data_IF_236974156868
#
_entry.id   IF_236974156868
#
_cell.length_a   1.000
_cell.length_b   1.000
_cell.length_c   1.000
_cell.angle_alpha   90.00
_cell.angle_beta   90.00
_cell.angle_gamma   90.00
#
_symmetry.space_group_name_H-M   'P 1'
#
loop_
_entity.id
_entity.type
_entity.pdbx_description
1 polymer ?
#
# COMPACT_ATOMS: atom_id res chain seq x y z
N UNK A 1 -4.03 -8.80 -17.49
CA UNK A 1 -4.38 -7.49 -16.42
C UNK A 1 -3.60 -6.64 -15.92
N UNK A 2 -3.88 -5.33 -16.53
CA UNK A 2 -3.06 -4.07 -15.83
C UNK A 2 -3.92 -3.16 -15.73
N UNK A 3 -5.31 -3.34 -15.00
CA UNK A 3 -5.91 -2.57 -13.71
C UNK A 3 -6.47 -2.77 -13.04
N UNK A 4 -6.79 -1.92 -11.83
CA UNK A 4 -7.02 -2.43 -10.56
C UNK A 4 -8.39 -3.03 -10.74
N UNK A 5 -9.20 -2.60 -11.82
CA UNK A 5 -10.76 -3.00 -12.14
C UNK A 5 -10.65 -4.11 -12.48
N UNK A 6 -9.85 -4.73 -13.49
CA UNK A 6 -9.44 -5.94 -14.16
C UNK A 6 -8.99 -6.74 -13.18
N UNK A 7 -8.28 -6.89 -12.42
CA UNK A 7 -8.25 -7.51 -11.00
C UNK A 7 -8.91 -7.62 -9.89
N UNK A 8 -9.95 -6.87 -9.56
CA UNK A 8 -11.29 -6.42 -8.40
C UNK A 8 -12.17 -7.46 -9.53
N UNK A 9 -12.26 -7.46 -10.85
CA UNK A 9 -14.11 -8.26 -11.59
C UNK A 9 -13.10 -9.52 -11.80
N UNK A 10 -12.09 -10.24 -12.22
CA UNK A 10 -11.38 -11.17 -12.24
C UNK A 10 -11.86 -12.61 -10.77
N UNK A 11 -11.09 -11.49 -9.75
CA UNK A 11 -11.44 -12.48 -8.47
C UNK A 11 -13.31 -12.42 -8.09
N UNK A 12 -13.84 -11.08 -8.25
CA UNK A 12 -15.17 -11.62 -7.75
C UNK A 12 -15.54 -12.60 -8.94
N UNK A 13 -15.37 -12.41 -10.52
CA UNK A 13 -16.07 -13.24 -11.17
C UNK A 13 -15.80 -14.96 -10.64
N UNK A 14 -14.52 -15.13 -10.39
CA UNK A 14 -13.87 -16.48 -10.24
C UNK A 14 -14.01 -17.10 -8.64
N UNK A 15 -13.77 -15.99 -8.41
CA UNK A 15 -13.56 -16.93 -6.71
C UNK A 15 -14.52 -15.41 -5.29
N UNK A 16 -15.96 -15.54 -5.46
CA UNK A 16 -16.27 -14.41 -5.06
C UNK A 16 -16.59 -14.29 -3.62
N UNK A 17 -16.38 -15.12 -3.27
CA UNK A 17 -16.63 -15.82 -1.41
C UNK A 17 -15.71 -16.08 -0.87
N UNK A 18 -13.89 -15.66 -1.74
CA UNK A 18 -12.91 -15.80 -1.23
C UNK A 18 -13.16 -14.73 -0.35
N UNK A 19 -12.05 -14.70 1.00
CA UNK A 19 -11.63 -12.97 1.68
C UNK A 19 -10.92 -12.70 1.12
N UNK A 20 -11.01 -11.55 0.83
CA UNK A 20 -9.81 -10.31 0.63
C UNK A 20 -8.92 -9.85 1.52
N UNK A 21 -9.34 -8.97 2.47
CA UNK A 21 -9.49 -8.20 3.77
C UNK A 21 -9.87 -8.98 4.67
N UNK A 22 -9.52 -8.73 5.65
CA UNK A 22 -10.35 -9.15 7.29
C UNK A 22 -9.44 -7.53 8.00
N UNK A 23 -10.15 -7.41 8.76
CA UNK A 23 -10.14 -6.02 9.85
C UNK A 23 -10.62 -6.80 10.86
N UNK A 24 -9.76 -6.69 12.06
CA UNK A 24 -9.49 -6.88 13.63
C UNK A 24 -10.08 -5.85 14.25
N UNK A 25 -11.16 -5.61 14.91
CA UNK A 25 -12.03 -4.91 15.26
C UNK A 25 -11.48 -4.62 16.70
N UNK A 26 -11.08 -5.11 17.54
CA UNK A 26 -10.11 -4.83 18.62
C UNK A 26 -9.45 -6.05 19.10
N UNK A 27 -8.66 -6.79 20.38
CA UNK A 27 -7.86 -7.71 20.87
C UNK A 27 -7.95 -8.57 20.96
N UNK A 28 -10.03 -8.94 20.48
CA UNK A 28 -10.56 -10.08 20.81
C UNK A 28 -10.74 -10.63 19.61
N UNK A 29 -11.18 -11.87 19.00
CA UNK A 29 -11.29 -12.75 17.72
C UNK A 29 -12.20 -12.27 16.75
N UNK A 30 -13.33 -10.71 17.52
CA UNK A 30 -14.18 -10.04 16.28
C UNK A 30 -13.41 -9.62 15.29
N UNK A 31 -13.99 -9.44 14.23
CA UNK A 31 -13.10 -8.98 12.69
C UNK A 31 -14.59 -8.99 11.97
N UNK A 32 -13.93 -7.88 10.48
CA UNK A 32 -15.01 -7.78 9.88
C UNK A 32 -14.38 -8.79 8.04
N UNK A 33 -15.00 -9.13 7.77
CA UNK A 33 -14.57 -10.04 6.49
C UNK A 33 -14.73 -9.03 5.03
N UNK A 34 -14.05 -8.72 3.96
CA UNK A 34 -14.67 -8.29 2.87
C UNK A 34 -13.83 -9.45 1.68
N UNK A 35 -15.19 -10.09 0.88
CA UNK A 35 -15.13 -10.87 0.30
C UNK A 35 -14.44 -10.39 -0.93
N UNK A 36 -13.79 -10.62 -2.46
CA UNK A 36 -14.13 -10.36 -3.33
C UNK A 36 -15.47 -9.82 -4.18
N UNK A 37 -16.43 -10.45 -3.96
CA UNK A 37 -17.69 -10.19 -4.44
C UNK A 37 -18.09 -8.88 -3.56
N UNK A 38 -18.02 -8.92 -2.30
CA UNK A 38 -18.37 -7.96 -1.43
C UNK A 38 -17.27 -6.93 -2.16
N UNK A 39 -15.84 -6.88 -2.13
CA UNK A 39 -15.28 -5.44 -2.97
C UNK A 39 -15.67 -4.86 -3.83
N UNK A 40 -15.73 -5.72 -4.93
CA UNK A 40 -16.42 -5.40 -6.52
C UNK A 40 -18.00 -5.15 -6.34
N UNK A 41 -18.33 -5.20 -5.42
CA UNK A 41 -19.84 -4.42 -5.19
C UNK A 41 -19.67 -3.16 -4.37
N UNK A 42 -19.01 -2.50 -3.59
CA UNK A 42 -18.68 -1.66 -2.99
C UNK A 42 -17.72 -0.81 -3.90
N UNK A 43 -16.51 -1.46 -4.66
CA UNK A 43 -15.94 -0.38 -5.47
C UNK A 43 -16.77 -0.30 -6.76
N UNK A 44 -18.15 -0.79 -7.15
CA UNK A 44 -19.04 -0.06 -8.28
C UNK A 44 -19.94 1.16 -7.30
N UNK A 45 -20.37 0.86 -6.15
CA UNK A 45 -20.68 2.30 -5.64
C UNK A 45 -20.22 2.97 -5.09
N UNK A 46 -18.68 2.75 -4.62
CA UNK A 46 -18.30 4.28 -4.93
C UNK A 46 -17.97 4.99 -6.11
N UNK A 47 -17.82 4.57 -7.23
CA UNK A 47 -17.81 4.70 -8.51
C UNK A 47 -18.92 5.56 -8.99
N UNK A 48 -20.12 5.03 -8.75
CA UNK A 48 -21.30 5.85 -8.79
C UNK A 48 -21.30 6.99 -8.13
N UNK A 49 -21.34 6.78 -7.02
CA UNK A 49 -21.11 8.02 -5.98
C UNK A 49 -20.18 8.88 -6.18
N UNK A 50 -18.69 8.83 -6.47
CA UNK A 50 -18.19 9.79 -6.96
C UNK A 50 -18.83 10.35 -8.81
N UNK A 51 -19.61 9.72 -9.51
CA UNK A 51 -20.11 9.96 -10.70
C UNK A 51 -20.75 11.02 -10.14
N UNK A 52 -22.11 10.49 -9.84
CA UNK A 52 -23.22 11.76 -8.65
C UNK A 52 -22.56 12.52 -8.53
N UNK A 53 -21.63 12.91 -7.64
CA UNK A 53 -21.44 14.29 -7.12
C UNK A 53 -19.99 14.88 -8.39
N UNK A 54 -20.59 14.55 -9.92
CA UNK A 54 -19.59 15.68 -10.45
C UNK A 54 -17.89 15.12 -10.56
N UNK A 55 -17.25 14.12 -9.82
CA UNK A 55 -16.08 13.74 -10.25
C UNK A 55 -15.97 12.72 -11.37
N UNK A 56 -15.25 13.73 -12.02
CA UNK A 56 -15.24 12.73 -13.49
C UNK A 56 -13.98 12.05 -13.47
N UNK A 57 -13.56 10.80 -14.68
CA UNK A 57 -12.70 10.46 -14.75
C UNK A 57 -11.18 11.37 -15.28
N UNK A 58 -9.96 10.70 -14.09
CA UNK A 58 -9.18 11.24 -14.32
C UNK A 58 -8.98 12.66 -12.80
N UNK A 59 -9.79 12.76 -12.60
CA UNK A 59 -9.93 13.97 -11.10
C UNK A 59 -9.37 13.10 -9.76
N UNK A 60 -8.81 13.91 -9.15
CA UNK A 60 -8.05 13.44 -7.46
C UNK A 60 -8.97 13.42 -7.03
N UNK A 61 -8.86 12.50 -5.95
CA UNK A 61 -9.90 12.38 -4.72
C UNK A 61 -9.22 11.81 -3.61
N UNK A 62 -8.67 12.55 -2.81
CA UNK A 62 -7.90 12.51 -1.58
C UNK A 62 -8.39 11.71 -0.29
N UNK A 63 -7.78 11.35 0.53
CA UNK A 63 -8.16 10.59 1.43
C UNK A 63 -7.18 11.00 2.65
N UNK A 64 -7.63 11.16 3.91
CA UNK A 64 -7.10 11.23 5.17
C UNK A 64 -7.79 10.63 6.07
N UNK A 65 -6.89 9.50 6.96
CA UNK A 65 -7.59 8.18 7.63
C UNK A 65 -6.99 6.97 7.71
N UNK A 66 -7.03 6.72 8.99
CA UNK A 66 -6.06 5.00 9.45
C UNK A 66 -6.53 3.89 8.59
N UNK A 67 -5.02 3.17 9.03
CA UNK A 67 -6.22 1.45 8.17
C UNK A 67 -7.19 1.83 8.58
N UNK A 68 -7.95 0.51 7.67
CA UNK A 68 -9.34 -0.09 7.74
C UNK A 68 -9.78 -0.30 6.63
N UNK A 69 -11.11 -0.84 6.94
CA UNK A 69 -11.53 -1.77 5.90
C UNK A 69 -11.84 -0.70 4.60
N UNK A 70 -12.68 0.19 5.26
CA UNK A 70 -12.85 1.57 4.30
C UNK A 70 -11.65 2.30 3.98
N UNK A 71 -10.41 2.19 4.15
CA UNK A 71 -9.63 3.09 3.50
C UNK A 71 -9.03 1.97 2.71
N UNK A 72 -8.97 0.69 2.61
CA UNK A 72 -8.70 -0.49 1.51
C UNK A 72 -9.45 0.01 0.51
N UNK A 73 -11.41 0.07 0.67
CA UNK A 73 -11.92 -0.02 -0.22
C UNK A 73 -12.04 1.38 -0.86
N UNK A 74 -11.55 2.57 -0.62
CA UNK A 74 -11.63 3.81 -0.90
C UNK A 74 -10.51 3.49 -2.32
N UNK A 75 -9.38 3.07 -1.10
CA UNK A 75 -8.16 3.41 -1.92
C UNK A 75 -8.49 2.01 -3.63
N UNK A 76 -8.75 0.82 -3.40
CA UNK A 76 -8.93 0.17 -4.86
C UNK A 76 -10.25 0.87 -5.67
N UNK A 77 -11.42 1.66 -4.98
CA UNK A 77 -12.54 1.94 -5.22
C UNK A 77 -12.68 3.11 -6.78
N UNK A 78 -11.51 4.14 -5.75
CA UNK A 78 -11.39 5.88 -6.86
C UNK A 78 -10.54 5.10 -7.77
N UNK A 79 -9.49 4.25 -7.68
CA UNK A 79 -8.21 3.33 -8.87
C UNK A 79 -9.54 3.05 -9.98
N UNK A 80 -10.42 1.74 -9.68
CA UNK A 80 -10.90 1.21 -10.64
C UNK A 80 -12.15 1.76 -11.18
N UNK A 81 -12.58 2.99 -10.56
CA UNK A 81 -14.00 4.05 -10.97
C UNK A 81 -12.68 4.84 -12.19
N UNK A 82 -11.62 4.79 -12.23
CA UNK A 82 -10.79 5.79 -13.31
C UNK A 82 -10.59 6.69 -12.93
N UNK A 83 -10.13 7.17 -11.47
CA UNK A 83 -9.80 8.29 -10.58
C UNK A 83 -8.61 8.07 -10.47
N UNK A 84 -7.90 9.32 -9.88
CA UNK A 84 -6.19 9.07 -9.03
C UNK A 84 -6.50 9.26 -7.62
N UNK A 85 -6.27 8.57 -6.48
CA UNK A 85 -6.39 8.62 -5.25
C UNK A 85 -5.27 8.75 -4.66
N UNK A 86 -5.50 10.43 -3.72
CA UNK A 86 -4.22 10.69 -3.65
C UNK A 86 -4.46 10.30 -1.78
N UNK A 87 -3.62 9.52 -1.08
CA UNK A 87 -3.46 8.98 0.17
C UNK A 87 -2.95 10.55 1.07
N UNK A 88 -3.01 10.93 1.89
CA UNK A 88 -2.53 11.55 2.88
C UNK A 88 -2.06 11.50 4.08
N UNK A 89 -0.60 11.72 4.46
CA UNK A 89 0.37 10.91 5.35
C UNK A 89 -0.14 11.67 6.85
N UNK A 90 -1.22 10.85 7.65
CA UNK A 90 -1.85 11.24 8.50
C UNK A 90 -0.81 11.69 9.76
N UNK A 91 0.07 11.80 10.07
CA UNK A 91 1.16 11.72 10.72
C UNK A 91 2.13 12.89 10.21
N UNK A 92 2.01 13.57 8.80
CA UNK A 92 2.72 14.67 8.42
C UNK A 92 2.40 15.42 9.58
N UNK A 93 3.08 17.10 9.18
CA UNK A 93 3.01 18.12 10.13
C UNK A 93 1.69 19.04 8.91
N UNK A 94 0.90 20.01 9.51
CA UNK A 94 0.47 20.66 9.26
C UNK A 94 0.69 21.83 7.69
N UNK A 95 1.36 21.97 7.60
CA UNK A 95 2.23 22.48 6.39
C UNK A 95 2.64 21.64 5.59
N UNK A 96 3.03 20.20 5.56
CA UNK A 96 3.28 19.79 4.63
C UNK A 96 1.92 18.87 4.16
N UNK A 97 0.60 18.63 5.29
CA UNK A 97 -1.00 18.20 4.37
C UNK A 97 -1.51 19.27 3.84
N UNK A 98 -0.96 20.66 3.69
CA UNK A 98 -1.54 21.63 3.55
C UNK A 98 -1.33 22.00 1.71
N UNK A 99 0.25 21.75 1.79
CA UNK A 99 0.83 21.80 0.71
C UNK A 99 0.50 20.17 0.01
N UNK A 100 -0.05 19.04 -0.08
CA UNK A 100 -0.77 18.30 0.04
C UNK A 100 -1.88 18.53 -0.80
N UNK A 101 -3.06 18.93 0.01
CA UNK A 101 -3.79 19.97 -0.37
C UNK A 101 -4.44 20.66 -1.04
N UNK A 102 -3.31 21.52 -1.60
CA UNK A 102 -3.10 22.83 -2.80
C UNK A 102 -2.81 22.05 -3.67
N UNK A 103 -1.65 21.24 -3.63
CA UNK A 103 -1.15 21.42 -5.10
C UNK A 103 -1.49 20.02 -5.96
N UNK A 104 -2.47 19.49 -5.10
CA UNK A 104 -2.93 17.75 -6.01
C UNK A 104 -4.09 17.77 -6.69
N UNK A 105 -4.37 19.27 -6.77
CA UNK A 105 -5.67 19.46 -7.28
C UNK A 105 -7.25 18.59 -6.69
N UNK A 106 -6.84 17.97 -5.84
CA UNK A 106 -8.25 17.19 -5.30
C UNK A 106 -9.62 17.90 -5.40
N UNK A 107 -10.33 17.99 -5.87
CA UNK A 107 -11.82 18.16 -5.95
C UNK A 107 -12.42 17.73 -4.59
N UNK A 108 -12.33 16.46 -4.04
CA UNK A 108 -13.43 15.88 -2.67
C UNK A 108 -12.11 15.15 -1.99
N UNK A 109 -12.14 15.68 -0.68
CA UNK A 109 -11.33 14.63 0.24
C UNK A 109 -12.12 13.52 1.15
N UNK A 110 -12.21 12.23 1.22
CA UNK A 110 -12.62 11.29 2.39
C UNK A 110 -12.11 11.84 3.70
N UNK A 111 -12.06 11.97 4.38
CA UNK A 111 -11.70 12.03 5.84
C UNK A 111 -12.29 11.07 7.51
N UNK A 112 -11.33 10.60 8.11
CA UNK A 112 -12.04 9.92 9.00
C UNK A 112 -12.41 11.23 10.58
N UNK A 113 -13.34 10.61 11.16
CA UNK A 113 -13.59 11.60 11.98
C UNK A 113 -12.92 12.32 13.25
N UNK A 114 -11.77 11.07 13.28
CA UNK A 114 -10.50 12.03 14.46
C UNK A 114 -10.15 13.14 13.61
N UNK A 115 -9.63 13.23 12.31
CA UNK A 115 -8.86 14.51 11.82
C UNK A 115 -10.25 15.38 10.74
N UNK A 116 -11.01 15.32 10.91
CA UNK A 116 -12.47 16.26 9.95
C UNK A 116 -12.27 17.91 10.83
N UNK A 117 -11.69 17.90 12.67
CA UNK A 117 -11.81 19.56 12.70
C UNK A 117 -10.37 19.92 12.22
N UNK A 118 -9.30 19.49 12.05
CA UNK A 118 -7.79 19.66 11.58
C UNK A 118 -8.23 20.02 10.15
N UNK A 119 -8.48 18.91 9.47
CA UNK A 119 -8.54 18.88 7.74
C UNK A 119 -9.50 19.85 7.35
N UNK A 120 -10.64 20.40 7.97
CA UNK A 120 -11.25 21.60 8.05
C UNK A 120 -10.64 22.92 8.03
N UNK A 121 -10.01 22.87 9.07
CA UNK A 121 -9.28 24.24 9.42
C UNK A 121 -8.30 24.20 8.18
N UNK A 122 -7.48 23.45 7.80
CA UNK A 122 -6.40 23.19 6.67
C UNK A 122 -7.12 23.54 5.10
N UNK A 123 -8.37 23.02 4.97
CA UNK A 123 -8.64 23.36 3.93
C UNK A 123 -9.44 24.88 3.79
N UNK A 124 -9.76 25.18 4.91
CA UNK A 124 -10.06 27.01 5.13
C UNK A 124 -8.57 27.83 5.02
N UNK A 125 -7.81 27.09 5.10
CA UNK A 125 -6.80 27.97 4.74
C UNK A 125 -6.22 27.97 3.00
N UNK A 126 -6.71 27.18 2.61
CA UNK A 126 -6.21 26.73 1.06
C UNK A 126 -7.37 28.21 0.17
N UNK A 127 -6.76 28.13 -1.18
CA UNK A 127 -7.45 29.38 -2.08
C UNK A 127 -8.64 28.14 -2.94
N UNK A 128 -8.76 26.64 -2.50
CA UNK A 128 -9.46 25.78 -3.37
C UNK A 128 -11.23 25.39 -2.32
N UNK A 129 -11.76 25.22 -3.02
CA UNK A 129 -12.87 24.04 -3.01
C UNK A 129 -12.98 22.80 -3.31
N UNK A 130 -12.76 22.47 -1.68
CA UNK A 130 -12.63 20.92 -1.29
C UNK A 130 -13.66 20.45 -1.04
N UNK A 131 -14.64 19.11 -1.50
CA UNK A 131 -15.58 18.70 -0.90
C UNK A 131 -15.06 17.75 0.42
N UNK A 132 -15.87 17.92 1.36
CA UNK A 132 -15.28 17.05 2.58
C UNK A 132 -16.24 15.49 2.68
N UNK A 133 -16.17 14.49 2.49
CA UNK A 133 -16.92 13.45 3.04
C UNK A 133 -16.38 12.54 4.20
N UNK A 134 -17.06 12.68 5.31
CA UNK A 134 -16.95 11.83 6.65
C UNK A 134 -17.27 10.53 6.31
N UNK A 135 -15.89 9.46 6.90
CA UNK A 135 -16.49 8.21 6.86
C UNK A 135 -15.84 7.45 8.23
N UNK A 136 -17.58 7.24 8.37
CA UNK A 136 -17.48 5.92 9.72
C UNK A 136 -16.96 5.32 9.61
N UNK A 137 -16.04 4.45 10.32
CA UNK A 137 -15.37 3.03 10.53
C UNK A 137 -16.61 2.05 9.92
N UNK A 138 -17.67 1.96 11.06
CA UNK A 138 -18.92 1.26 10.97
C UNK A 138 -19.55 1.36 9.62
N UNK A 139 -19.89 2.60 9.06
CA UNK A 139 -20.75 2.90 8.11
C UNK A 139 -20.35 3.10 6.96
N UNK A 140 -19.23 3.44 6.89
CA UNK A 140 -18.62 3.79 5.42
C UNK A 140 -18.81 5.33 5.64
N UNK A 141 -18.71 6.00 3.87
CA UNK A 141 -18.71 6.95 3.35
C UNK A 141 -20.14 7.62 3.74
N UNK A 142 -19.88 9.08 4.13
CA UNK A 142 -21.12 9.58 4.33
C UNK A 142 -21.83 10.38 3.30
N UNK A 143 -21.71 9.35 2.41
CA UNK A 143 -22.35 9.83 0.50
C UNK A 143 -23.31 11.25 1.03
N UNK A 144 -23.26 12.63 0.26
CA UNK A 144 -24.46 13.57 0.22
C UNK A 144 -25.47 13.18 0.08
N UNK A 145 -27.09 13.31 -0.27
CA UNK A 145 -28.00 13.25 -0.80
C UNK A 145 -27.72 13.69 -2.02
N UNK A 146 -27.69 13.30 -3.43
CA UNK A 146 -27.67 13.92 -4.85
C UNK A 146 -29.13 13.88 -5.63
N UNK A 147 -30.23 14.68 -5.81
CA UNK A 147 -31.27 14.24 -6.78
C UNK A 147 -30.46 13.87 -8.50
N UNK A 148 -29.31 14.11 -8.52
CA UNK A 148 -28.64 13.85 -9.93
C UNK A 148 -29.10 12.27 -10.30
N UNK A 149 -29.95 12.25 -10.83
CA UNK A 149 -30.30 10.52 -11.45
C UNK A 149 -29.53 10.49 -13.16
N UNK A 150 -28.32 10.74 -13.20
CA UNK A 150 -27.17 10.36 -14.18
C UNK A 150 -27.21 8.69 -14.90
N UNK A 151 -27.15 8.77 -15.71
CA UNK A 151 -27.48 7.02 -16.47
C UNK A 151 -25.68 6.60 -16.05
N UNK A 152 -25.87 6.07 -14.77
CA UNK A 152 -24.25 6.04 -14.28
C UNK A 152 -23.51 4.64 -15.43
N UNK A 153 -22.44 4.94 -16.41
CA UNK A 153 -21.97 4.40 -17.15
C UNK A 153 -20.45 4.58 -16.37
N UNK A 154 -20.29 3.08 -15.72
CA UNK A 154 -19.17 2.72 -15.01
C UNK A 154 -17.33 2.83 -16.32
N UNK A 155 -17.11 4.19 -15.21
CA UNK A 155 -16.01 4.36 -15.77
C UNK A 155 -14.89 3.10 -16.25
N UNK A 156 -14.62 3.17 -17.04
CA UNK A 156 -13.56 1.71 -17.26
C UNK A 156 -12.12 2.24 -17.51
N UNK A 157 -10.94 1.91 -16.09
CA UNK A 157 -10.30 2.56 -16.45
C UNK A 157 -9.06 2.41 -17.91
N UNK A 158 -8.04 2.87 -18.23
CA UNK A 158 -7.10 1.65 -19.27
C UNK A 158 -5.73 1.46 -18.56
N UNK A 159 -4.48 0.71 -18.54
CA UNK A 159 -4.07 0.67 -18.29
C UNK A 159 -2.87 2.00 -18.51
N UNK A 160 -2.77 3.00 -18.74
CA UNK A 160 -2.24 4.09 -19.28
C UNK A 160 -2.72 5.20 -18.09
N UNK A 161 -3.79 4.87 -17.68
CA UNK A 161 -4.55 6.19 -16.91
C UNK A 161 -3.69 6.14 -15.61
N UNK A 162 -4.09 7.57 -14.85
CA UNK A 162 -3.46 7.75 -13.62
C UNK A 162 -4.44 6.88 -12.66
N UNK A 163 -3.50 6.43 -11.82
CA UNK A 163 -4.22 5.38 -10.56
C UNK A 163 -3.70 5.98 -9.18
N UNK A 164 -2.60 6.49 -8.86
CA UNK A 164 -2.45 6.88 -7.85
C UNK A 164 -1.21 7.87 -7.35
N UNK A 165 -1.62 9.26 -6.88
CA UNK A 165 -0.66 9.84 -6.53
C UNK A 165 -0.17 10.00 -4.88
N UNK A 166 1.35 9.70 -4.88
CA UNK A 166 1.64 9.38 -4.00
C UNK A 166 2.87 10.42 -3.37
N UNK A 167 3.08 11.22 -2.54
CA UNK A 167 3.43 12.63 -1.98
C UNK A 167 5.07 11.75 -1.16
N UNK A 168 6.09 11.98 -1.50
CA UNK A 168 7.76 11.67 -1.04
C UNK A 168 7.93 12.77 -0.52
N UNK A 169 8.57 12.69 0.77
CA UNK A 169 9.64 13.73 1.43
C UNK A 169 10.81 13.66 0.43
N UNK A 170 10.83 14.77 -0.47
CA UNK A 170 11.98 15.38 -1.30
C UNK A 170 12.80 15.90 -0.61
N UNK A 171 14.15 15.43 -0.98
CA UNK A 171 15.74 16.06 -0.31
C UNK A 171 15.35 17.93 -0.19
N UNK A 172 14.70 18.29 -0.78
CA UNK A 172 14.45 20.28 -0.78
C UNK A 172 13.31 20.06 0.04
N UNK A 173 12.59 19.26 0.83
CA UNK A 173 11.64 20.00 2.43
C UNK A 173 10.27 20.08 1.58
N UNK A 174 9.81 20.18 0.61
CA UNK A 174 8.30 20.12 0.50
C UNK A 174 8.03 18.82 -0.21
N UNK A 175 7.05 17.49 0.19
CA UNK A 175 7.07 16.56 -0.78
C UNK A 175 6.78 16.81 -1.90
N UNK A 176 7.38 16.25 -3.38
CA UNK A 176 6.86 15.97 -4.33
C UNK A 176 6.12 14.74 -4.74
N UNK A 177 5.18 15.11 -5.45
CA UNK A 177 4.00 14.32 -6.15
C UNK A 177 4.28 12.64 -7.08
N UNK A 178 4.27 12.00 -6.62
CA UNK A 178 4.90 10.32 -7.76
C UNK A 178 3.47 10.28 -8.26
N UNK A 179 3.27 10.23 -9.77
CA UNK A 179 2.25 9.82 -10.59
C UNK A 179 2.10 8.92 -10.84
N UNK A 180 1.69 7.38 -10.48
CA UNK A 180 1.88 6.21 -11.07
C UNK A 180 0.50 6.09 -11.74
N UNK A 181 0.59 5.11 -12.83
CA UNK A 181 -0.41 4.71 -13.75
C UNK A 181 -1.40 3.09 -13.35
N UNK A 182 -2.07 2.73 -13.87
CA UNK A 182 -2.99 1.49 -13.20
C UNK A 182 -1.84 0.63 -14.00
N UNK A 183 -0.99 0.93 -15.01
CA UNK A 183 -0.23 -0.30 -15.07
C UNK A 183 1.04 -0.10 -13.99
N UNK A 184 1.45 0.90 -13.69
CA UNK A 184 2.33 0.79 -12.98
C UNK A 184 2.10 0.41 -11.48
N UNK A 185 1.14 0.73 -11.11
CA UNK A 185 0.10 0.17 -10.00
C UNK A 185 0.24 -1.74 -10.04
N UNK A 186 -0.39 -2.17 -10.73
CA UNK A 186 -0.71 -3.53 -11.13
C UNK A 186 0.99 -4.01 -11.33
N UNK A 187 1.84 -3.82 -11.94
CA UNK A 187 3.12 -4.05 -12.21
C UNK A 187 4.00 -3.93 -10.61
N UNK A 188 3.52 -3.01 -10.04
CA UNK A 188 4.42 -3.17 -8.53
C UNK A 188 3.79 -4.61 -8.03
N UNK A 189 2.58 -4.45 -7.72
CA UNK A 189 1.82 -5.71 -7.31
C UNK A 189 2.37 -7.04 -7.90
N UNK A 190 2.52 -6.71 -9.17
CA UNK A 190 2.83 -8.52 -9.87
C UNK A 190 4.56 -8.66 -9.37
N UNK A 191 5.44 -7.87 -9.26
CA UNK A 191 6.69 -7.45 -8.60
C UNK A 191 6.61 -8.34 -7.29
N UNK A 192 5.88 -8.13 -6.68
CA UNK A 192 6.08 -8.76 -5.54
C UNK A 192 5.35 -10.37 -5.21
N UNK A 193 4.57 -10.14 -5.82
CA UNK A 193 4.00 -12.01 -6.22
C UNK A 193 5.27 -12.44 -6.84
N UNK A 194 6.05 -12.07 -7.35
CA UNK A 194 6.86 -12.57 -8.58
C UNK A 194 8.32 -12.70 -7.37
N UNK A 195 8.40 -12.00 -6.49
CA UNK A 195 9.96 -11.66 -6.13
C UNK A 195 9.39 -12.75 -4.74
N UNK A 196 8.53 -12.70 -3.90
CA UNK A 196 7.76 -13.59 -2.74
C UNK A 196 7.32 -15.04 -3.19
N UNK A 197 6.80 -15.27 -4.75
CA UNK A 197 6.42 -16.78 -5.07
C UNK A 197 4.71 -16.57 -4.02
N UNK A 198 3.91 -15.41 -3.92
CA UNK A 198 3.07 -15.30 -3.49
C UNK A 198 1.65 -15.88 -4.52
N UNK A 199 0.51 -16.40 -3.96
CA UNK A 199 -0.52 -16.96 -4.66
C UNK A 199 -1.52 -16.46 -3.45
N UNK A 200 -2.88 -17.32 -4.40
CA UNK A 200 -4.21 -17.02 -3.64
C UNK A 200 -4.44 -18.01 -1.94
N UNK A 201 -3.31 -18.33 -1.62
CA UNK A 201 -3.28 -18.89 -0.64
C UNK A 201 -2.81 -18.13 0.34
N UNK A 202 -1.78 -17.03 0.14
CA UNK A 202 -0.90 -16.22 0.98
C UNK A 202 -1.87 -15.30 1.37
N UNK A 203 -1.67 -14.71 2.72
CA UNK A 203 -1.68 -13.47 3.61
C UNK A 203 -1.37 -13.09 4.35
N UNK A 204 -0.92 -11.60 3.99
CA UNK A 204 -0.41 -10.95 4.26
C UNK A 204 -0.74 -10.31 5.54
N UNK A 205 0.14 -9.71 7.06
CA UNK A 205 -0.61 -8.84 8.08
C UNK A 205 0.19 -7.61 7.49
N UNK A 206 -0.45 -7.09 7.14
CA UNK A 206 -0.60 -5.44 7.24
C UNK A 206 -0.79 -3.85 8.37
N UNK A 207 0.95 -3.64 9.07
CA UNK A 207 0.90 -2.93 9.69
C UNK A 207 1.40 -1.94 9.69
N UNK A 208 1.78 -1.81 8.49
CA UNK A 208 2.07 -0.01 7.35
C UNK A 208 0.97 0.47 7.26
N UNK A 209 1.16 1.84 7.27
CA UNK A 209 -0.14 2.50 7.13
C UNK A 209 -0.19 2.54 5.25
N UNK A 210 -1.52 2.67 5.08
CA UNK A 210 -1.63 2.61 3.31
C UNK A 210 -1.77 3.92 2.59
N UNK A 211 -1.19 5.09 3.29
CA UNK A 211 -0.76 6.28 2.93
C UNK A 211 0.83 6.33 2.14
N UNK A 212 1.55 4.97 2.97
CA UNK A 212 2.97 5.00 2.33
C UNK A 212 3.08 3.72 1.08
N UNK A 213 3.64 3.66 0.16
CA UNK A 213 4.03 2.77 -1.05
C UNK A 213 4.10 1.40 -0.39
N UNK A 214 4.71 1.10 0.76
CA UNK A 214 5.13 -0.09 1.45
C UNK A 214 3.78 -0.88 1.77
N UNK A 215 2.85 -0.19 2.09
CA UNK A 215 1.47 -0.20 3.09
C UNK A 215 0.77 -0.69 1.89
N UNK A 216 0.22 0.20 0.81
CA UNK A 216 -0.38 0.10 0.15
C UNK A 216 -0.19 -0.79 -0.84
N UNK A 217 1.03 -0.82 -1.92
CA UNK A 217 1.26 -1.71 -2.64
C UNK A 217 1.80 -3.13 -2.50
N UNK A 218 2.68 -3.21 -1.66
CA UNK A 218 3.27 -4.44 -0.78
C UNK A 218 2.27 -5.46 -0.49
N UNK A 219 1.33 -4.43 0.54
CA UNK A 219 0.31 -5.48 1.38
C UNK A 219 -1.26 -5.52 1.11
N UNK A 220 -1.24 -4.39 0.36
CA UNK A 220 -3.02 -4.93 -0.60
C UNK A 220 -2.51 -4.82 -2.06
N UNK A 221 -2.17 -4.06 -2.89
CA UNK A 221 -2.07 -4.49 -4.22
C UNK A 221 -1.17 -5.80 -4.74
N UNK A 222 -0.01 -6.41 -3.96
CA UNK A 222 0.21 -7.42 -4.44
C UNK A 222 -1.23 -8.65 -4.10
N UNK A 223 -1.80 -9.07 -2.82
CA UNK A 223 -2.65 -10.05 -2.61
C UNK A 223 -3.65 -9.55 -3.44
N UNK A 224 -3.91 -8.21 -3.93
CA UNK A 224 -5.76 -8.29 -5.18
C UNK A 224 -4.29 -9.11 -6.30
N UNK A 225 -3.39 -8.53 -6.53
CA UNK A 225 -3.10 -9.69 -7.16
C UNK A 225 -2.41 -10.97 -7.57
N UNK A 226 -2.37 -11.76 -6.81
CA UNK A 226 -2.50 -13.07 -5.84
C UNK A 226 -3.67 -13.35 -6.04
N UNK A 227 -5.02 -13.17 -5.86
CA UNK A 227 -5.72 -13.32 -4.94
C UNK A 227 -5.95 -13.63 -3.89
N UNK A 228 -5.19 -13.20 -2.94
CA UNK A 228 -4.19 -13.63 -1.37
C UNK A 228 -5.35 -12.59 -1.41
N UNK A 229 -5.11 -12.50 0.29
CA UNK A 229 -5.91 -11.67 1.16
C UNK A 229 -5.35 -11.06 2.44
N UNK A 230 -5.79 -9.95 3.30
CA UNK A 230 -4.85 -9.27 3.99
C UNK A 230 -5.25 -9.80 4.92
N UNK A 231 -5.10 -9.58 6.65
CA UNK A 231 -5.12 -9.01 7.74
C UNK A 231 -4.68 -7.58 7.88
N UNK A 232 -5.58 -6.56 8.22
CA UNK A 232 -5.53 -5.06 8.34
C UNK A 232 -5.66 -4.23 9.58
N UNK A 233 -4.87 -4.88 10.91
CA UNK A 233 -4.99 -3.76 12.21
C UNK A 233 -5.13 -1.99 11.85
N UNK A 234 -5.98 -1.46 12.74
CA UNK A 234 -6.12 -0.28 12.71
C UNK A 234 -4.46 0.50 12.76
N UNK A 235 -3.80 0.16 13.66
CA UNK A 235 -2.37 0.63 13.55
C UNK A 235 -1.42 -1.03 14.18
N UNK A 236 -0.27 -0.47 13.77
CA UNK A 236 1.02 -1.57 14.64
C UNK A 236 0.75 -1.66 15.90
N UNK A 237 0.69 -3.11 16.15
CA UNK A 237 1.10 -3.25 18.23
C UNK A 237 2.29 -4.33 18.43
N UNK A 238 2.96 -3.67 19.11
CA UNK A 238 4.37 -4.77 19.09
C UNK A 238 3.39 -5.86 19.89
N UNK A 239 2.57 -6.23 20.77
CA UNK A 239 2.02 -7.17 21.57
C UNK A 239 1.09 -7.83 20.45
N UNK A 240 0.03 -7.50 19.95
CA UNK A 240 -0.67 -7.91 18.94
C UNK A 240 -0.02 -8.70 17.80
N UNK A 241 1.21 -8.41 17.26
CA UNK A 241 1.51 -8.65 16.27
C UNK A 241 2.22 -10.31 15.94
N UNK A 242 2.30 -10.95 16.81
CA UNK A 242 2.11 -12.48 16.52
C UNK A 242 1.08 -13.05 17.06
N UNK A 243 -0.17 -12.06 17.97
CA UNK A 243 -1.20 -12.90 18.19
C UNK A 243 -2.12 -13.12 16.61
N UNK A 244 -1.69 -11.72 15.97
CA UNK A 244 -2.82 -11.73 14.90
C UNK A 244 -2.46 -12.71 13.64
N UNK A 245 -0.85 -12.94 13.62
CA UNK A 245 -0.30 -13.62 12.60
C UNK A 245 -1.48 -15.45 13.24
N UNK A 246 -0.92 -15.80 14.42
CA UNK A 246 -1.51 -17.03 14.57
C UNK A 246 -2.75 -16.54 15.06
N UNK A 247 -3.93 -15.81 14.58
CA UNK A 247 -5.42 -16.04 14.56
C UNK A 247 -5.99 -15.86 13.68
N UNK A 248 -5.04 -15.27 12.84
CA UNK A 248 -5.75 -14.75 11.52
C UNK A 248 -5.17 -16.12 10.31
N UNK A 249 -4.05 -16.73 10.66
CA UNK A 249 -2.80 -17.42 9.92
C UNK A 249 -2.27 -16.90 8.20
N UNK A 250 -1.58 -15.63 9.21
CA UNK A 250 -1.16 -14.93 8.39
C UNK A 250 -0.06 -15.83 7.81
N UNK A 251 0.49 -15.59 6.42
CA UNK A 251 2.45 -16.29 6.04
C UNK A 251 2.94 -15.55 5.39
N UNK A 252 2.50 -13.98 5.77
CA UNK A 252 4.19 -12.96 5.79
C UNK A 252 3.67 -11.84 5.63
N UNK A 253 4.33 -10.81 6.13
CA UNK A 253 4.74 -9.43 6.82
C UNK A 253 5.26 -8.99 5.75
N UNK A 254 5.01 -7.63 5.51
CA UNK A 254 5.94 -6.64 5.14
C UNK A 254 6.74 -5.96 6.72
N UNK A 255 7.43 -5.10 7.08
CA UNK A 255 7.90 -4.48 8.13
C UNK A 255 9.30 -4.07 7.91
N UNK A 256 9.08 -2.88 8.49
CA UNK A 256 10.54 -1.91 8.56
C UNK A 256 11.42 -2.14 9.63
N UNK A 257 12.91 -1.60 9.69
CA UNK A 257 14.19 -2.09 10.43
C UNK A 257 13.25 -1.48 11.79
N UNK A 258 12.58 -0.23 12.01
CA UNK A 258 12.05 -0.15 13.54
C UNK A 258 11.24 -0.95 13.69
N UNK A 259 10.01 -1.65 13.54
CA UNK A 259 9.06 -2.39 13.89
C UNK A 259 10.52 -3.93 14.11
N UNK A 260 10.98 -4.30 13.60
CA UNK A 260 11.89 -5.56 13.59
C UNK A 260 12.57 -5.35 15.05
N UNK A 261 13.13 -4.01 15.09
CA UNK A 261 13.84 -3.95 16.47
C UNK A 261 12.94 -3.64 18.10
N UNK A 262 11.51 -3.26 17.61
CA UNK A 262 10.33 -3.27 18.48
C UNK A 262 10.23 -4.40 18.90
N UNK A 263 10.00 -5.75 18.03
CA UNK A 263 9.42 -7.12 18.15
C UNK A 263 10.79 -7.40 18.87
N UNK A 264 11.87 -7.33 18.42
CA UNK A 264 13.17 -8.11 18.91
C UNK A 264 12.95 -7.54 20.23
N UNK A 265 13.53 -6.36 20.91
CA UNK A 265 13.11 -6.22 21.92
C UNK A 265 11.71 -6.09 22.75
N UNK A 266 11.32 -6.59 22.35
CA UNK A 266 9.98 -7.10 23.09
C UNK A 266 10.49 -8.77 22.96
N UNK A 267 10.90 -9.82 22.64
CA UNK A 267 10.87 -11.09 22.97
C UNK A 267 12.19 -11.61 23.50
N UNK A 268 12.42 -10.01 24.31
CA UNK A 268 13.70 -10.19 25.71
C UNK A 268 12.78 -10.25 26.71
N UNK A 269 12.00 -10.09 26.84
CA UNK A 269 10.34 -9.74 27.78
C UNK A 269 9.95 -10.91 28.59
N UNK A 270 10.39 -11.41 29.63
CA UNK A 270 9.76 -12.75 30.43
C UNK A 270 8.61 -13.26 30.22
N UNK A 271 7.54 -11.77 30.46
CA UNK A 271 6.15 -12.32 29.65
C UNK A 271 5.78 -12.38 28.10
N UNK A 272 7.35 -12.76 27.00
CA UNK A 272 7.09 -13.06 25.89
C UNK A 272 7.04 -14.70 25.43
N UNK A 273 5.80 -14.62 24.96
CA UNK A 273 5.51 -15.58 24.81
C UNK A 273 5.07 -15.85 23.16
N UNK A 274 5.62 -16.57 21.98
CA UNK A 274 5.21 -16.84 20.72
C UNK A 274 3.83 -17.53 20.34
N UNK A 275 3.22 -17.83 21.62
CA UNK A 275 1.89 -18.89 21.31
C UNK A 275 2.49 -20.28 20.52
N UNK A 276 1.91 -21.19 20.66
CA UNK A 276 2.17 -22.24 19.89
C UNK A 276 2.74 -22.30 18.71
N UNK A 277 4.39 -23.41 18.73
CA UNK A 277 4.96 -22.99 17.39
C UNK A 277 4.74 -23.56 16.31
N UNK A 278 3.22 -24.53 16.20
CA UNK A 278 2.30 -24.72 15.27
C UNK A 278 1.89 -23.63 14.49
N UNK A 279 1.66 -22.21 15.30
CA UNK A 279 0.77 -21.40 14.62
C UNK A 279 1.78 -20.43 13.91
N UNK A 280 3.26 -20.77 14.07
CA UNK A 280 4.15 -20.00 12.96
C UNK A 280 4.52 -21.36 11.74
N UNK A 281 4.50 -22.25 12.03
CA UNK A 281 4.83 -23.17 11.09
C UNK A 281 4.43 -22.69 9.49
N UNK A 282 3.32 -21.55 9.48
CA UNK A 282 2.42 -21.46 8.14
C UNK A 282 3.09 -19.96 7.73
N UNK A 283 3.93 -18.89 8.84
CA UNK A 283 4.24 -18.26 8.37
C UNK A 283 5.70 -17.82 7.84
N UNK A 284 5.83 -17.81 6.61
CA UNK A 284 6.97 -18.25 5.64
C UNK A 284 7.93 -17.71 5.78
N UNK A 285 7.60 -16.03 5.33
CA UNK A 285 8.70 -14.95 5.85
C UNK A 285 8.53 -13.38 6.38
N UNK A 286 8.94 -12.51 6.80
CA UNK A 286 8.66 -11.41 6.96
C UNK A 286 10.04 -10.97 5.41
N UNK A 287 9.41 -9.63 5.46
CA UNK A 287 10.17 -9.03 4.50
C UNK A 287 10.71 -7.25 5.32
N UNK A 288 12.01 -7.24 4.95
CA UNK A 288 12.39 -5.71 5.35
C UNK A 288 12.88 -4.80 3.95
N UNK A 289 11.69 -3.41 4.43
CA UNK A 289 12.48 -2.88 2.97
C UNK A 289 12.18 -1.07 3.98
N UNK A 290 12.26 -0.13 3.28
CA UNK A 290 12.31 1.53 3.27
C UNK A 290 12.88 1.75 4.10
N UNK A 291 14.19 1.12 4.57
CA UNK A 291 15.30 1.58 4.90
C UNK A 291 16.35 0.30 5.27
N UNK A 292 17.98 0.42 4.91
CA UNK A 292 18.74 -0.72 5.15
C UNK A 292 18.69 -1.41 6.89
N UNK A 293 18.75 -2.20 6.43
CA UNK A 293 18.48 -3.83 7.72
C UNK A 293 20.17 -4.50 7.43
N UNK A 294 20.72 -4.08 9.34
CA UNK A 294 21.69 -3.93 9.41
C UNK A 294 21.92 -5.96 9.47
N UNK A 295 22.89 -6.45 9.00
CA UNK A 295 22.92 -7.92 9.18
C UNK A 295 23.61 -8.37 10.09
N UNK A 296 23.47 -7.76 11.46
CA UNK A 296 23.53 -8.28 12.86
C UNK A 296 22.20 -8.98 12.87
N UNK A 297 21.30 -7.70 12.83
CA UNK A 297 19.37 -7.41 13.02
C UNK A 297 18.93 -8.20 12.18
N UNK A 298 19.20 -8.52 11.17
CA UNK A 298 18.48 -9.80 10.41
C UNK A 298 18.64 -11.32 10.95
N UNK A 299 20.22 -11.58 11.39
CA UNK A 299 20.95 -12.26 11.99
C UNK A 299 19.86 -13.55 13.49
N UNK A 300 20.05 -11.93 14.12
CA UNK A 300 19.30 -11.98 15.57
C UNK A 300 17.66 -11.88 15.06
N UNK A 301 17.00 -11.46 13.87
CA UNK A 301 15.62 -12.26 14.08
C UNK A 301 15.84 -13.53 13.28
N UNK A 302 16.52 -14.05 12.60
CA UNK A 302 16.24 -15.37 12.20
C UNK A 302 16.50 -16.50 13.31
N UNK A 303 17.17 -16.12 13.77
CA UNK A 303 17.95 -16.83 15.29
C UNK A 303 16.56 -16.95 16.88
N UNK A 304 16.07 -15.70 16.65
CA UNK A 304 14.99 -14.87 17.68
C UNK A 304 13.60 -15.93 17.08
N UNK A 305 13.06 -15.57 16.08
CA UNK A 305 11.85 -16.14 15.12
C UNK A 305 11.40 -17.31 14.18
N UNK A 306 12.77 -17.77 14.13
CA UNK A 306 12.67 -18.76 13.38
C UNK A 306 12.46 -18.67 12.15
N UNK A 307 12.13 -16.87 11.45
CA UNK A 307 11.61 -17.10 9.99
C UNK A 307 12.00 -16.44 9.48
N UNK A 308 12.43 -16.86 7.90
CA UNK A 308 13.42 -16.09 7.30
C UNK A 308 13.20 -14.26 7.22
N UNK A 309 13.56 -13.52 7.13
CA UNK A 309 13.81 -12.31 6.59
C UNK A 309 14.57 -11.88 5.28
N UNK A 310 13.37 -11.23 4.36
CA UNK A 310 14.04 -11.04 3.11
C UNK A 310 14.06 -9.64 2.86
N UNK A 311 15.52 -8.87 2.54
CA UNK A 311 15.85 -7.90 2.23
C UNK A 311 15.30 -7.35 1.09
N UNK A 312 14.76 -6.01 0.56
CA UNK A 312 13.87 -5.74 -0.42
C UNK A 312 14.53 -4.19 -0.90
N UNK A 313 14.44 -4.13 -2.12
CA UNK A 313 14.60 -2.32 -2.90
C UNK A 313 13.14 -1.73 -3.40
N UNK A 314 12.68 -0.89 -2.72
CA UNK A 314 11.03 -0.65 -3.46
C UNK A 314 11.47 1.23 -3.33
N UNK A 315 10.96 1.78 -3.98
CA UNK A 315 10.57 3.38 -4.04
C UNK A 315 9.74 3.79 -4.32
N UNK A 316 8.86 4.60 -3.92
CA UNK A 316 7.31 5.57 -4.43
C UNK A 316 7.56 5.52 -5.58
N UNK A 317 8.48 5.88 -6.46
CA UNK A 317 8.75 6.43 -7.61
C UNK A 317 8.58 5.04 -8.85
N UNK A 318 8.58 3.51 -7.94
CA UNK A 318 8.94 2.50 -8.55
C UNK A 318 7.35 1.60 -8.31
N UNK A 319 6.34 2.32 -8.04
CA UNK A 319 5.25 1.43 -7.41
C UNK A 319 5.54 0.25 -6.34
N UNK A 320 6.58 0.51 -5.65
CA UNK A 320 7.20 -0.64 -4.60
C UNK A 320 8.23 -1.05 -4.99
N UNK A 321 8.41 -2.47 -4.75
CA UNK A 321 9.33 -3.49 -5.26
C UNK A 321 10.35 -3.35 -6.57
N UNK A 322 11.30 -3.62 -6.34
CA UNK A 322 11.83 -3.62 -7.84
C UNK A 322 13.52 -4.49 -7.75
N UNK A 323 13.77 -4.83 -6.14
CA UNK A 323 14.86 -5.98 -6.03
C UNK A 323 14.49 -6.54 -4.81
N UNK A 324 14.61 -8.23 -4.54
CA UNK A 324 14.05 -8.79 -3.20
C UNK A 324 15.50 -10.10 -3.03
N UNK A 325 15.45 -10.23 -2.02
CA UNK A 325 16.53 -11.40 -1.79
C UNK A 325 15.73 -12.45 -2.26
N UNK A 326 16.16 -13.69 -2.78
CA UNK A 326 15.23 -14.70 -3.48
C UNK A 326 14.64 -15.66 -1.72
N UNK A 327 13.66 -15.73 -2.00
CA UNK A 327 12.43 -16.95 -1.16
C UNK A 327 13.64 -18.24 -1.16
N UNK A 328 13.96 -18.60 0.32
CA UNK A 328 14.66 -20.15 0.90
C UNK A 328 13.49 -21.16 -0.34
N UNK A 329 14.26 -21.98 -0.52
CA UNK A 329 16.03 -22.35 0.10
C UNK A 329 17.34 -22.05 -0.56
N UNK A 330 16.76 -20.89 -1.47
CA UNK A 330 18.09 -20.29 -2.03
C UNK A 330 19.32 -19.44 -1.42
N UNK A 331 19.97 -18.88 -1.76
CA UNK A 331 20.72 -18.24 -0.89
C UNK A 331 20.88 -16.84 -0.50
N UNK A 332 20.39 -16.16 0.25
CA UNK A 332 20.33 -14.99 0.50
C UNK A 332 21.45 -14.32 0.92
N UNK A 333 21.93 -13.18 0.63
CA UNK A 333 22.70 -11.93 0.82
C UNK A 333 22.38 -10.86 1.69
N UNK A 334 23.04 -11.15 3.26
CA UNK A 334 22.51 -9.82 4.05
C UNK A 334 22.93 -8.63 3.72
N UNK A 335 22.63 -7.47 3.63
CA UNK A 335 23.13 -6.16 3.45
C UNK A 335 22.90 -6.22 2.27
N UNK A 336 22.56 -6.84 1.22
CA UNK A 336 21.77 -6.84 -0.43
C UNK A 336 20.75 -6.71 -0.23
N UNK A 337 19.81 -5.76 -1.19
CA UNK A 337 19.01 -6.09 -1.71
C UNK A 337 18.37 -7.17 -2.51
N UNK A 338 19.36 -7.73 -2.98
CA UNK A 338 19.01 -8.93 -3.88
C UNK A 338 19.00 -8.77 -5.21
N UNK A 339 18.06 -9.24 -5.81
CA UNK A 339 18.18 -9.45 -7.58
C UNK A 339 16.94 -8.10 -7.75
N UNK A 340 17.13 -7.59 -9.36
CA UNK A 340 16.02 -7.59 -10.17
C UNK A 340 14.81 -7.96 -9.83
N UNK A 341 13.42 -8.04 -9.80
CA UNK A 341 12.18 -8.68 -9.95
C UNK A 341 11.41 -7.59 -10.51
N UNK A 342 11.11 -7.98 -11.84
CA UNK A 342 10.22 -7.85 -13.06
C UNK A 342 10.57 -6.06 -13.30
N UNK A 343 12.07 -6.39 -13.42
CA UNK A 343 12.26 -5.10 -13.72
C UNK A 343 13.94 -4.74 -14.27
N UNK A 344 14.33 -4.18 -15.20
CA UNK A 344 15.80 -4.08 -15.56
C UNK A 344 16.23 -3.34 -14.49
N UNK A 345 17.36 -3.58 -13.63
CA UNK A 345 18.59 -2.60 -13.24
C UNK A 345 20.00 -2.20 -13.52
N UNK A 346 20.53 -1.08 -13.33
CA UNK A 346 21.89 -1.29 -13.90
C UNK A 346 22.20 -0.07 -12.85
N UNK A 347 23.67 -0.29 -13.07
CA UNK A 347 24.54 0.70 -12.77
C UNK A 347 25.13 1.59 -13.14
N UNK A 348 24.86 3.11 -13.28
CA UNK A 348 25.55 3.93 -13.97
C UNK A 348 26.36 4.63 -13.84
N UNK A 349 27.29 5.40 -14.69
CA UNK A 349 28.25 6.81 -14.17
C UNK A 349 27.38 7.86 -14.19
N UNK A 350 27.52 9.06 -13.30
CA UNK A 350 27.30 10.14 -13.56
C UNK A 350 26.57 10.67 -15.24
N UNK A 351 27.44 10.39 -15.92
CA UNK A 351 27.09 10.40 -17.70
C UNK A 351 25.71 9.39 -18.11
N UNK A 352 25.75 8.50 -17.14
CA UNK A 352 24.44 7.61 -17.64
C UNK A 352 25.25 6.43 -18.33
N UNK A 353 26.46 6.57 -18.27
CA UNK A 353 26.74 4.86 -19.04
C UNK A 353 27.14 3.84 -18.03
N UNK A 354 26.74 2.78 -18.57
CA UNK A 354 26.43 1.44 -17.73
C UNK A 354 27.88 1.60 -17.37
N UNK A 355 28.33 1.15 -15.88
CA UNK A 355 29.45 0.92 -15.52
C UNK A 355 29.66 -0.66 -15.08
N UNK A 356 31.46 -0.68 -14.99
CA UNK A 356 31.92 -2.18 -14.93
C UNK A 356 31.11 -2.70 -13.49
N UNK A 357 30.81 -4.05 -13.20
CA UNK A 357 30.71 -4.87 -11.91
C UNK A 357 31.54 -4.36 -11.33
N UNK A 358 30.82 -4.50 -9.71
CA UNK A 358 31.63 -3.66 -8.36
C UNK A 358 32.31 -2.45 -8.85
N UNK A 359 31.63 -1.78 -9.20
CA UNK A 359 31.99 -0.12 -9.55
C UNK A 359 30.57 0.40 -8.98
N UNK A 360 30.70 1.88 -8.21
CA UNK A 360 30.07 2.23 -7.43
C UNK A 360 29.51 3.38 -8.49
N UNK A 361 27.70 3.38 -8.39
CA UNK A 361 27.35 4.26 -9.36
C UNK A 361 26.18 4.60 -9.27
N UNK A 362 24.73 5.09 -9.77
CA UNK A 362 23.90 5.12 -9.65
C UNK A 362 23.20 4.13 -9.92
N UNK A 363 21.75 4.28 -9.57
CA UNK A 363 21.10 3.06 -9.58
C UNK A 363 19.82 3.22 -10.73
N UNK A 364 19.85 2.74 -12.01
CA UNK A 364 18.80 3.22 -12.80
C UNK A 364 17.98 1.90 -13.79
N UNK A 365 17.11 1.87 -13.34
CA UNK A 365 15.75 1.31 -13.42
C UNK A 365 14.56 1.40 -14.33
N UNK A 366 14.50 0.47 -15.18
CA UNK A 366 13.33 0.22 -16.26
C UNK A 366 12.78 -0.89 -15.72
N UNK A 367 11.02 -0.33 -16.52
CA UNK A 367 9.95 -1.36 -15.80
C UNK A 367 8.61 -0.52 -15.97
N UNK A 368 7.63 -1.53 -15.89
CA UNK A 368 6.49 -0.83 -15.98
C UNK A 368 5.79 -0.61 -15.15
N UNK A 369 6.19 -0.42 -13.69
CA UNK A 369 5.98 -0.21 -12.31
C UNK A 369 6.67 1.44 -12.25
N UNK A 370 7.57 1.68 -13.14
CA UNK A 370 8.16 3.06 -13.00
C UNK A 370 6.94 3.90 -13.30
N UNK A 371 7.23 4.71 -12.40
CA UNK A 371 5.82 6.23 -12.44
C UNK A 371 6.14 6.86 -13.52
N UNK A 372 4.95 7.37 -13.77
CA UNK A 372 4.73 8.65 -15.49
C UNK A 372 5.28 9.61 -15.21
N UNK A 373 5.57 10.24 -14.12
CA UNK A 373 5.82 11.58 -14.07
C UNK A 373 5.86 12.00 -12.00
N UNK A 374 6.55 13.31 -11.98
CA UNK A 374 6.51 14.06 -10.40
C UNK A 374 5.27 14.90 -11.41
N UNK A 375 4.10 15.42 -10.36
CA UNK A 375 3.31 15.86 -10.38
C UNK A 375 3.65 17.60 -10.59
N UNK A 376 3.59 18.55 -11.49
CA UNK A 376 4.38 19.45 -11.55
C UNK A 376 5.53 19.94 -12.30
N UNK A 377 6.44 19.03 -12.29
CA UNK A 377 7.65 18.43 -12.17
C UNK A 377 7.77 18.61 -14.05
N UNK A 378 7.93 19.13 -14.82
CA UNK A 378 7.77 18.85 -16.64
C UNK A 378 9.11 18.91 -16.57
N UNK A 379 9.78 19.43 -16.33
CA UNK A 379 11.38 19.69 -16.09
C UNK A 379 12.46 19.11 -15.52
N UNK A 380 12.57 17.90 -15.21
CA UNK A 380 13.78 17.23 -14.43
C UNK A 380 14.47 16.37 -15.69
#
# INVERSE_FOLDING_TARGET
MNTVREFIDHHAAQTPDNVFLITPLDETSACEELTFGKLKTQVDSIGENLTTLGIAPGDKVAFLMSNGQWAVQLFLGVMAGARVIVPINAVAGETQMLHVLTHCDANLVFVAPEFKEMLAALIAMSDRHIQMIEVSENDGPHWPESNNTSDYSAAIPTADDEALLLYTSGSTGLPKGAILSQRSVTSGGKNVVLGHCLTSSDRALCVLPVYHINGAMVTVAAPLVSGGSVVMPKKFSVKLFWLLIAEYQCTWSSIVPTIIKYLLDRSEAEDFDFGNEKLLEQFRFARSASAPLPAVVLKQWEETFYTPMIETLGLTETAGTVASNPMPPEIRKPGSVGRAVGNEIEIGSETGDIVAAETVGEVLIRGDNVLTEYLSLIHI
#
